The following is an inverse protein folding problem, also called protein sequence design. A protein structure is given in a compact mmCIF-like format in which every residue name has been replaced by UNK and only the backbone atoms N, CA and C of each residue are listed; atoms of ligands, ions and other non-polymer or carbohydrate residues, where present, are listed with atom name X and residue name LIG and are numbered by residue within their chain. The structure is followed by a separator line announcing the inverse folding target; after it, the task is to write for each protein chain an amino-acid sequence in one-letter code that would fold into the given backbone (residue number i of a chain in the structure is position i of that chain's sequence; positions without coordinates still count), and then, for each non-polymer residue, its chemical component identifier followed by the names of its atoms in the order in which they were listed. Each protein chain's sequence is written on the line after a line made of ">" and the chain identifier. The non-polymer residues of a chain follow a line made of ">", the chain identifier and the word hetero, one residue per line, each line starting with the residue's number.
data_IF_071515423099
#
_entry.id   IF_071515423099
#
_cell.length_a   1.000
_cell.length_b   1.000
_cell.length_c   1.000
_cell.angle_alpha   90.00
_cell.angle_beta   90.00
_cell.angle_gamma   90.00
#
_symmetry.space_group_name_H-M   'P 1'
#
loop_
_entity.id
_entity.type
_entity.pdbx_description
1 polymer ?
#
# COMPACT_ATOMS: atom_id res chain seq x y z
N UNK A 1 -25.55 2.11 -14.68
CA UNK A 1 -24.68 0.91 -15.90
C UNK A 1 -25.47 0.50 -16.73
N UNK A 2 -25.09 0.80 -17.80
CA UNK A 2 -25.72 -0.13 -19.03
C UNK A 2 -24.77 -1.75 -19.25
N UNK A 3 -25.91 -2.26 -19.39
CA UNK A 3 -25.37 -4.14 -19.25
C UNK A 3 -24.92 -4.53 -20.61
N UNK A 4 -23.65 -4.76 -20.27
CA UNK A 4 -23.07 -5.24 -21.44
C UNK A 4 -24.23 -6.34 -22.60
N UNK A 5 -23.97 -6.52 -23.38
CA UNK A 5 -24.95 -6.95 -24.50
C UNK A 5 -24.49 -8.34 -24.47
N UNK A 6 -25.35 -9.44 -24.43
CA UNK A 6 -24.89 -10.52 -24.70
C UNK A 6 -24.61 -11.05 -25.91
N UNK A 7 -23.16 -12.02 -26.38
CA UNK A 7 -22.67 -12.47 -27.25
C UNK A 7 -23.88 -12.85 -28.37
N UNK A 8 -24.92 -13.24 -28.05
CA UNK A 8 -25.79 -14.04 -29.03
C UNK A 8 -26.75 -12.72 -29.61
N UNK A 9 -26.55 -11.92 -28.88
CA UNK A 9 -27.62 -10.74 -29.32
C UNK A 9 -26.44 -9.45 -30.02
N UNK A 10 -25.24 -9.49 -30.42
CA UNK A 10 -24.41 -9.14 -30.91
C UNK A 10 -24.30 -9.63 -32.50
N UNK A 11 -24.23 -11.27 -32.24
CA UNK A 11 -24.33 -12.00 -33.58
C UNK A 11 -25.94 -12.17 -34.32
N UNK A 12 -26.63 -11.99 -33.56
CA UNK A 12 -27.75 -11.80 -34.65
C UNK A 12 -28.09 -10.43 -35.28
N UNK A 13 -27.72 -9.36 -34.48
CA UNK A 13 -27.91 -7.56 -34.87
C UNK A 13 -27.00 -7.95 -36.09
N UNK A 14 -25.74 -8.63 -36.21
CA UNK A 14 -24.04 -8.58 -37.05
C UNK A 14 -25.14 -9.45 -38.59
N UNK A 15 -25.81 -10.59 -38.06
CA UNK A 15 -26.57 -11.27 -39.43
C UNK A 15 -27.84 -10.49 -39.72
N UNK A 16 -28.37 -10.11 -39.40
CA UNK A 16 -29.73 -8.97 -39.72
C UNK A 16 -29.71 -8.11 -40.43
N UNK A 17 -28.39 -7.46 -40.41
CA UNK A 17 -27.89 -6.50 -40.91
C UNK A 17 -27.07 -6.53 -41.66
N UNK A 18 -26.46 -8.12 -42.27
CA UNK A 18 -25.52 -8.48 -43.49
C UNK A 18 -26.86 -8.90 -44.63
N UNK A 19 -27.74 -9.81 -44.09
CA UNK A 19 -29.18 -10.51 -44.53
C UNK A 19 -30.19 -9.63 -45.34
N UNK A 20 -30.26 -8.45 -44.49
CA UNK A 20 -31.09 -7.16 -45.09
C UNK A 20 -30.41 -6.25 -45.88
N UNK A 21 -29.04 -6.18 -46.08
CA UNK A 21 -28.53 -5.41 -46.63
C UNK A 21 -28.04 -5.89 -47.88
N UNK A 22 -28.18 -7.26 -47.87
CA UNK A 22 -27.53 -8.37 -49.33
C UNK A 22 -29.42 -7.93 -49.93
N UNK A 23 -30.27 -8.03 -49.57
CA UNK A 23 -31.86 -7.82 -49.73
C UNK A 23 -32.34 -6.18 -50.38
N UNK A 24 -31.84 -5.58 -49.61
CA UNK A 24 -31.94 -4.08 -49.73
C UNK A 24 -30.78 -3.07 -49.60
N UNK A 25 -30.24 -2.43 -50.31
CA UNK A 25 -29.25 -2.02 -50.18
C UNK A 25 -29.05 -0.30 -49.51
N UNK A 26 -30.51 -0.26 -49.47
CA UNK A 26 -31.00 1.15 -48.61
C UNK A 26 -31.00 1.21 -47.16
N UNK A 27 -30.72 0.15 -46.28
CA UNK A 27 -30.91 -0.67 -45.08
C UNK A 27 -28.93 0.40 -44.41
N UNK A 28 -29.33 0.51 -43.29
CA UNK A 28 -28.36 1.43 -42.68
C UNK A 28 -27.66 0.97 -41.71
N UNK A 29 -27.04 1.45 -40.92
CA UNK A 29 -26.22 0.58 -39.79
C UNK A 29 -26.96 1.42 -38.54
N UNK A 30 -27.80 2.52 -38.98
CA UNK A 30 -28.62 2.85 -37.79
C UNK A 30 -30.05 2.48 -37.55
N UNK A 31 -30.19 1.81 -38.45
CA UNK A 31 -31.76 1.60 -38.54
C UNK A 31 -31.65 -0.28 -37.99
N UNK A 32 -30.97 -0.57 -38.09
CA UNK A 32 -30.10 -2.10 -37.39
C UNK A 32 -30.05 -1.92 -36.20
N UNK A 33 -29.22 -0.53 -35.91
CA UNK A 33 -28.51 -0.46 -34.40
C UNK A 33 -30.02 -0.03 -33.50
N UNK A 34 -30.62 0.44 -33.83
CA UNK A 34 -32.05 1.08 -33.13
C UNK A 34 -32.79 -0.61 -32.50
N UNK A 35 -33.02 -1.07 -33.72
CA UNK A 35 -34.28 -2.40 -33.62
C UNK A 35 -33.19 -3.03 -32.53
N UNK A 36 -32.19 -3.48 -32.69
CA UNK A 36 -31.06 -4.20 -31.24
C UNK A 36 -31.19 -3.71 -29.87
N UNK A 37 -31.54 -2.11 -30.11
CA UNK A 37 -31.06 -1.06 -28.49
C UNK A 37 -29.63 -1.21 -28.35
N UNK A 38 -28.75 -1.21 -29.40
CA UNK A 38 -27.60 -1.08 -29.80
C UNK A 38 -27.13 0.28 -30.36
N UNK A 39 -25.98 0.32 -29.58
CA UNK A 39 -25.02 2.34 -30.37
C UNK A 39 -24.76 1.78 -32.11
N UNK A 40 -24.40 2.34 -32.94
CA UNK A 40 -24.43 2.31 -34.40
C UNK A 40 -23.17 2.22 -34.28
N UNK A 41 -21.76 3.17 -33.48
CA UNK A 41 -20.76 2.84 -33.75
C UNK A 41 -20.57 1.44 -33.32
N UNK A 42 -21.19 0.52 -32.55
CA UNK A 42 -21.05 -0.64 -31.95
C UNK A 42 -20.82 -1.88 -33.33
N UNK A 43 -21.95 -1.69 -33.97
CA UNK A 43 -23.34 -2.09 -34.57
C UNK A 43 -21.49 -2.35 -35.91
N UNK A 44 -20.89 -1.40 -36.40
CA UNK A 44 -20.04 -0.82 -36.92
C UNK A 44 -18.70 -1.55 -36.56
N UNK A 45 -18.44 -1.82 -35.92
CA UNK A 45 -16.83 -2.15 -35.46
C UNK A 45 -17.42 -4.11 -35.44
N UNK A 46 -18.66 -4.44 -34.74
CA UNK A 46 -18.67 -5.93 -34.90
C UNK A 46 -18.85 -6.18 -36.27
N UNK A 47 -19.56 -5.58 -37.51
CA UNK A 47 -19.44 -5.85 -38.78
C UNK A 47 -18.14 -5.41 -39.28
N UNK A 48 -17.29 -4.60 -38.98
CA UNK A 48 -15.61 -4.75 -39.71
C UNK A 48 -15.15 -6.08 -38.83
N UNK A 49 -14.95 -6.06 -37.34
CA UNK A 49 -14.43 -7.35 -36.69
C UNK A 49 -14.65 -8.52 -37.55
N UNK A 50 -16.01 -8.84 -38.09
CA UNK A 50 -16.60 -10.19 -38.94
C UNK A 50 -15.47 -10.01 -40.29
N UNK A 51 -15.49 -8.89 -40.82
CA UNK A 51 -14.75 -8.85 -41.78
C UNK A 51 -13.06 -9.19 -42.69
N UNK A 52 -13.01 -8.49 -40.95
CA UNK A 52 -11.17 -8.45 -40.81
C UNK A 52 -10.94 -9.97 -39.90
N UNK A 53 -11.64 -10.40 -38.93
CA UNK A 53 -11.15 -11.32 -38.05
C UNK A 53 -12.11 -12.39 -38.46
N UNK A 54 -12.84 -12.53 -39.48
CA UNK A 54 -13.91 -13.59 -39.49
C UNK A 54 -14.82 -14.18 -38.39
N UNK A 55 -15.06 -12.93 -36.73
CA UNK A 55 -15.41 -13.31 -35.71
C UNK A 55 -16.60 -11.95 -35.72
N UNK A 56 -17.41 -11.96 -34.89
CA UNK A 56 -18.11 -10.68 -34.28
C UNK A 56 -17.27 -10.57 -32.75
N UNK A 57 -17.14 -12.04 -32.23
CA UNK A 57 -16.39 -11.23 -30.83
C UNK A 57 -15.34 -10.92 -30.37
N UNK A 58 -15.58 -10.36 -29.31
CA UNK A 58 -13.73 -9.45 -28.96
C UNK A 58 -13.14 -10.62 -28.94
N UNK A 59 -11.97 -10.86 -29.40
CA UNK A 59 -10.59 -11.43 -28.94
C UNK A 59 -10.21 -11.24 -27.34
N UNK A 60 -10.47 -11.73 -26.60
CA UNK A 60 -9.16 -11.01 -25.26
C UNK A 60 -8.22 -11.06 -25.59
N UNK A 61 -7.42 -10.04 -25.17
CA UNK A 61 -5.92 -10.01 -25.36
C UNK A 61 -5.15 -10.99 -24.98
N UNK A 62 -4.59 -11.83 -25.62
CA UNK A 62 -3.77 -12.97 -25.27
C UNK A 62 -2.39 -12.16 -24.53
N UNK A 63 -2.70 -12.16 -23.24
CA UNK A 63 -1.68 -12.28 -22.23
C UNK A 63 -0.87 -13.03 -22.60
N UNK A 64 0.60 -12.43 -23.03
CA UNK A 64 1.76 -13.02 -23.51
C UNK A 64 2.39 -13.91 -22.01
N UNK A 65 2.40 -14.98 -21.68
CA UNK A 65 2.68 -15.83 -20.43
C UNK A 65 4.20 -15.34 -20.56
N UNK A 66 4.59 -13.65 -20.70
CA UNK A 66 5.57 -13.60 -19.79
C UNK A 66 7.05 -14.85 -19.46
N UNK A 67 8.28 -14.93 -20.20
CA UNK A 67 9.29 -15.79 -19.44
C UNK A 67 8.76 -16.06 -17.94
N UNK A 68 8.92 -17.22 -17.80
CA UNK A 68 8.60 -17.56 -16.01
C UNK A 68 9.89 -16.72 -14.79
N UNK A 69 9.68 -16.24 -14.51
CA UNK A 69 10.83 -16.04 -13.43
C UNK A 69 11.38 -17.39 -12.67
N UNK A 70 10.30 -18.24 -12.95
CA UNK A 70 10.78 -19.26 -11.69
C UNK A 70 11.42 -20.19 -13.06
N UNK A 71 12.46 -21.21 -12.76
CA UNK A 71 12.51 -22.20 -13.71
C UNK A 71 12.29 -22.96 -13.02
N UNK A 72 12.14 -25.06 -13.54
CA UNK A 72 11.82 -25.86 -12.83
C UNK A 72 12.74 -26.10 -11.76
N UNK A 73 14.04 -25.68 -12.23
CA UNK A 73 15.46 -25.88 -10.93
C UNK A 73 15.26 -25.09 -9.81
N UNK A 74 14.38 -23.58 -9.92
CA UNK A 74 14.13 -23.17 -9.17
C UNK A 74 12.96 -23.95 -7.92
N UNK A 75 11.88 -24.31 -8.95
CA UNK A 75 10.74 -24.48 -8.13
C UNK A 75 11.12 -25.56 -7.38
N UNK A 76 11.91 -26.72 -7.68
CA UNK A 76 12.19 -27.90 -7.18
C UNK A 76 13.16 -27.09 -5.56
N UNK A 77 13.89 -26.45 -5.77
CA UNK A 77 14.82 -25.77 -4.43
C UNK A 77 13.92 -25.15 -3.42
N UNK A 78 12.69 -24.19 -4.24
CA UNK A 78 11.48 -23.88 -3.56
C UNK A 78 10.91 -24.91 -2.59
N UNK A 79 10.73 -26.21 -3.00
CA UNK A 79 10.22 -27.28 -2.65
C UNK A 79 10.96 -27.74 -1.44
N UNK A 80 12.57 -28.51 -2.00
CA UNK A 80 12.91 -28.88 -0.71
C UNK A 80 13.51 -27.97 0.65
N UNK A 81 13.59 -26.76 -0.20
CA UNK A 81 13.78 -25.54 0.85
C UNK A 81 12.53 -25.61 2.36
N UNK A 82 11.39 -25.55 1.68
CA UNK A 82 10.52 -25.63 2.52
C UNK A 82 10.27 -26.68 3.37
N UNK A 83 10.29 -27.47 2.71
CA UNK A 83 10.97 -29.33 3.62
C UNK A 83 11.51 -29.33 4.52
N UNK A 84 12.78 -28.38 4.15
CA UNK A 84 13.87 -28.26 5.29
C UNK A 84 13.88 -27.72 6.40
N UNK A 85 13.27 -26.38 6.50
CA UNK A 85 12.63 -25.22 6.76
C UNK A 85 11.04 -24.81 7.46
N UNK A 86 10.62 -26.09 7.54
CA UNK A 86 9.12 -25.80 7.86
C UNK A 86 8.78 -24.62 8.63
N UNK A 87 9.44 -23.87 9.11
CA UNK A 87 8.93 -22.74 9.83
C UNK A 87 9.45 -21.49 9.25
N UNK A 88 10.15 -22.07 7.95
CA UNK A 88 11.08 -20.90 7.47
C UNK A 88 9.75 -19.43 7.12
N UNK A 89 10.40 -18.45 6.48
CA UNK A 89 10.22 -17.15 6.29
C UNK A 89 9.90 -16.98 4.78
N UNK A 90 9.57 -16.52 3.85
CA UNK A 90 9.54 -16.24 2.93
C UNK A 90 10.21 -15.32 2.32
N UNK A 91 10.93 -14.69 2.96
CA UNK A 91 11.56 -13.56 2.70
C UNK A 91 13.28 -14.40 3.16
N UNK A 92 13.50 -15.67 3.62
CA UNK A 92 14.72 -16.64 3.98
C UNK A 92 14.91 -17.66 2.68
N UNK A 93 13.58 -17.73 1.96
CA UNK A 93 13.18 -18.88 0.91
C UNK A 93 14.00 -17.26 -0.24
N UNK A 94 13.55 -16.82 -0.43
CA UNK A 94 14.00 -15.43 -1.44
C UNK A 94 15.49 -14.96 -1.28
N UNK A 95 15.86 -15.21 -0.07
CA UNK A 95 17.41 -15.25 0.10
C UNK A 95 18.07 -16.35 -0.46
N UNK A 96 17.74 -17.47 -0.09
CA UNK A 96 18.12 -18.24 -0.46
C UNK A 96 18.11 -18.53 -1.59
N UNK A 97 16.99 -18.11 -2.70
CA UNK A 97 16.99 -18.92 -3.66
C UNK A 97 17.96 -17.87 -4.74
N UNK A 98 18.06 -16.60 -4.13
CA UNK A 98 19.07 -15.42 -4.22
C UNK A 98 20.72 -15.80 -4.66
N UNK A 99 20.69 -16.75 -3.31
CA UNK A 99 22.14 -16.78 -3.05
C UNK A 99 22.85 -18.11 -3.62
N UNK A 100 21.48 -19.29 -3.57
CA UNK A 100 21.98 -20.92 -4.10
C UNK A 100 22.13 -21.12 -5.58
N UNK A 101 20.74 -19.93 -5.91
CA UNK A 101 20.39 -19.68 -7.65
C UNK A 101 20.17 -18.71 -8.15
N UNK A 102 20.75 -17.73 -7.86
CA UNK A 102 20.97 -16.02 -8.46
C UNK A 102 19.71 -16.20 -8.68
N UNK A 103 18.51 -16.33 -8.38
CA UNK A 103 17.09 -16.22 -8.36
C UNK A 103 16.58 -14.80 -7.88
N UNK A 104 16.77 -13.57 -8.49
CA UNK A 104 15.60 -12.61 -7.63
C UNK A 104 14.48 -12.59 -7.78
N UNK A 105 13.31 -12.64 -7.20
CA UNK A 105 12.03 -13.08 -7.09
C UNK A 105 11.34 -12.39 -6.59
N UNK A 106 10.05 -12.04 -6.80
CA UNK A 106 8.99 -11.05 -5.88
C UNK A 106 8.59 -12.11 -4.86
N UNK A 107 8.03 -11.37 -3.83
CA UNK A 107 7.16 -12.18 -3.06
C UNK A 107 5.82 -12.67 -3.55
N UNK A 108 5.68 -11.93 -4.07
CA UNK A 108 4.25 -12.17 -4.96
C UNK A 108 4.08 -13.37 -5.83
N UNK A 109 5.35 -13.18 -6.55
CA UNK A 109 5.55 -14.85 -7.55
C UNK A 109 6.12 -15.93 -6.81
N UNK A 110 6.95 -16.11 -5.79
CA UNK A 110 7.09 -16.70 -4.86
C UNK A 110 5.60 -17.48 -3.91
N UNK A 111 4.64 -16.45 -3.58
CA UNK A 111 3.48 -17.11 -3.34
C UNK A 111 2.38 -17.64 -4.31
N UNK A 112 2.23 -17.20 -5.43
CA UNK A 112 1.60 -17.80 -6.12
C UNK A 112 2.54 -19.39 -6.91
N UNK A 113 3.96 -19.65 -6.99
CA UNK A 113 4.45 -20.63 -6.84
C UNK A 113 3.82 -21.69 -5.91
N UNK A 114 4.08 -21.24 -4.41
CA UNK A 114 3.96 -22.17 -3.46
C UNK A 114 2.29 -22.67 -3.15
N UNK A 115 1.52 -21.59 -3.56
CA UNK A 115 -0.13 -21.77 -3.56
C UNK A 115 -0.38 -23.00 -4.80
N UNK A 116 0.39 -22.62 -5.93
CA UNK A 116 0.25 -23.77 -6.96
C UNK A 116 0.62 -24.86 -6.76
N UNK A 117 1.34 -25.35 -5.21
CA UNK A 117 1.98 -26.20 -5.08
C UNK A 117 1.23 -27.10 -4.09
N UNK A 118 0.74 -26.35 -3.36
CA UNK A 118 -0.69 -26.52 -2.20
C UNK A 118 0.40 -26.79 -0.92
N UNK A 119 1.11 -25.97 -0.92
CA UNK A 119 1.90 -25.28 0.32
C UNK A 119 1.09 -24.20 0.95
N UNK A 120 0.31 -24.31 1.29
CA UNK A 120 -0.82 -23.53 1.52
C UNK A 120 -1.02 -22.55 3.27
N UNK A 121 -0.97 -21.57 3.43
CA UNK A 121 -1.53 -20.73 4.27
C UNK A 121 -1.09 -20.74 5.75
N UNK A 122 -0.86 -22.07 6.59
CA UNK A 122 -0.99 -21.93 8.06
C UNK A 122 0.57 -22.03 8.49
N UNK A 123 1.86 -21.80 7.63
CA UNK A 123 3.14 -22.24 8.15
C UNK A 123 4.24 -20.87 7.76
N UNK A 124 3.56 -20.32 6.68
CA UNK A 124 4.70 -18.99 6.43
C UNK A 124 4.11 -17.61 6.88
N UNK A 125 2.97 -17.40 7.74
CA UNK A 125 2.36 -15.91 8.23
C UNK A 125 2.95 -16.04 9.43
N UNK A 126 3.57 -16.73 10.18
CA UNK A 126 3.73 -16.20 11.54
C UNK A 126 5.14 -15.41 11.85
N UNK A 127 4.62 -14.18 12.33
CA UNK A 127 5.84 -13.27 12.51
C UNK A 127 6.68 -12.67 11.46
N UNK A 128 6.21 -11.19 11.29
CA UNK A 128 7.00 -10.55 10.93
C UNK A 128 8.70 -10.26 11.36
N UNK A 129 9.48 -9.53 10.00
CA UNK A 129 10.87 -9.14 10.36
C UNK A 129 11.50 -9.51 11.51
N UNK A 130 11.93 -10.69 12.06
CA UNK A 130 12.79 -10.35 12.49
C UNK A 130 14.48 -10.76 11.91
N UNK A 131 15.01 -9.82 11.53
CA UNK A 131 16.47 -9.83 11.20
C UNK A 131 17.37 -10.95 11.92
N UNK A 132 17.25 -12.24 11.70
CA UNK A 132 18.06 -13.46 12.32
C UNK A 132 19.29 -13.44 11.61
N UNK A 133 20.44 -12.26 11.09
CA UNK A 133 21.50 -12.36 11.46
C UNK A 133 21.95 -11.27 12.06
N UNK A 134 22.19 -11.14 13.20
CA UNK A 134 22.14 -9.70 13.65
C UNK A 134 24.02 -9.57 13.19
N UNK A 135 24.29 -8.46 12.62
CA UNK A 135 25.34 -7.78 11.97
C UNK A 135 26.08 -7.43 13.54
N UNK A 136 27.03 -7.72 13.67
CA UNK A 136 27.81 -7.21 15.21
C UNK A 136 27.31 -5.46 15.54
N UNK A 137 26.53 -5.47 16.19
CA UNK A 137 26.01 -4.14 16.52
C UNK A 137 26.91 -3.36 17.31
N UNK A 138 27.99 -3.80 17.55
CA UNK A 138 28.99 -2.44 18.20
C UNK A 138 29.65 -1.90 17.69
N UNK A 139 29.22 -1.93 15.92
CA UNK A 139 29.67 -0.47 14.96
C UNK A 139 28.31 0.19 15.04
N UNK A 140 27.37 -0.24 15.00
CA UNK A 140 26.17 0.44 14.73
C UNK A 140 25.60 1.29 16.21
N UNK A 141 26.30 0.96 17.24
CA UNK A 141 26.14 1.74 18.82
C UNK A 141 27.49 3.31 18.41
N UNK A 142 28.32 3.01 17.71
CA UNK A 142 29.20 4.24 17.32
C UNK A 142 28.61 4.88 16.08
N UNK A 143 28.67 6.45 16.74
CA UNK A 143 29.04 7.28 15.38
C UNK A 143 29.63 7.63 14.74
N UNK A 144 29.64 6.41 13.44
CA UNK A 144 30.47 6.77 12.48
C UNK A 144 30.31 7.31 11.31
N UNK A 145 31.08 7.20 10.23
CA UNK A 145 31.14 8.31 9.01
C UNK A 145 29.83 8.05 8.06
N UNK A 146 29.43 7.15 8.08
CA UNK A 146 27.73 6.95 7.24
C UNK A 146 26.47 7.42 8.05
N UNK A 147 26.58 8.20 9.34
CA UNK A 147 25.80 8.17 10.54
C UNK A 147 25.94 10.03 10.04
N UNK A 148 27.15 10.36 9.78
CA UNK A 148 27.37 11.72 9.27
C UNK A 148 26.55 11.97 7.80
N UNK A 149 25.78 13.59 7.73
CA UNK A 149 25.24 13.86 6.18
C UNK A 149 26.61 13.94 5.53
N UNK A 150 26.55 13.31 4.04
CA UNK A 150 27.19 13.13 3.08
C UNK A 150 27.30 14.42 2.43
N UNK A 151 27.91 15.45 2.13
CA UNK A 151 28.06 16.23 1.31
C UNK A 151 28.91 15.73 0.17
N UNK A 152 29.50 14.62 -0.10
CA UNK A 152 30.30 14.54 -1.13
C UNK A 152 29.42 13.66 -2.18
N UNK A 153 28.11 13.24 -1.94
CA UNK A 153 27.19 12.30 -3.08
C UNK A 153 26.66 13.26 -3.59
N UNK A 154 26.40 14.84 -3.75
CA UNK A 154 25.95 15.88 -4.62
C UNK A 154 27.12 16.86 -4.48
N UNK A 155 27.81 17.07 -5.52
CA UNK A 155 28.84 18.70 -6.03
C UNK A 155 28.14 19.97 -6.56
N UNK A 156 26.86 19.94 -6.55
CA UNK A 156 26.07 20.57 -7.02
C UNK A 156 24.87 21.32 -5.91
N UNK A 157 24.54 20.58 -5.15
CA UNK A 157 24.18 21.19 -3.98
C UNK A 157 24.81 20.89 -2.57
N UNK A 158 24.15 21.97 -1.78
CA UNK A 158 24.83 21.82 -0.05
C UNK A 158 23.84 20.61 0.55
N UNK A 159 24.20 19.80 1.37
CA UNK A 159 23.70 18.97 2.17
C UNK A 159 22.71 19.86 3.51
N UNK A 160 21.10 19.54 3.47
CA UNK A 160 21.00 20.44 4.48
C UNK A 160 20.69 19.65 5.61
N UNK A 161 20.42 20.21 6.96
CA UNK A 161 20.36 19.53 7.89
C UNK A 161 19.09 18.18 8.07
N UNK A 162 17.86 18.35 7.25
CA UNK A 162 17.32 17.54 6.98
C UNK A 162 17.31 16.18 6.19
N UNK A 163 18.58 16.52 5.54
CA UNK A 163 18.95 15.18 4.28
C UNK A 163 19.71 13.67 5.13
N UNK A 164 18.71 13.06 4.35
CA UNK A 164 19.48 11.80 4.90
C UNK A 164 20.93 11.27 5.20
N UNK A 165 21.33 10.80 6.08
CA UNK A 165 22.65 10.45 6.34
C UNK A 165 22.37 8.89 5.58
N UNK A 166 23.70 8.41 5.58
CA UNK A 166 23.66 7.11 4.36
C UNK A 166 23.50 6.00 5.36
N UNK A 167 23.51 5.63 6.62
CA UNK A 167 22.42 4.41 7.21
C UNK A 167 21.33 4.95 7.35
N UNK A 168 20.39 5.97 7.21
CA UNK A 168 19.56 5.89 6.83
C UNK A 168 18.70 6.07 5.69
N UNK A 169 19.49 6.60 4.68
CA UNK A 169 19.27 5.95 3.20
C UNK A 169 19.07 4.51 2.91
N UNK A 170 20.24 4.21 3.25
CA UNK A 170 19.89 2.23 2.79
C UNK A 170 19.02 1.44 3.61
N UNK A 171 18.38 1.94 4.78
CA UNK A 171 17.05 1.54 5.33
C UNK A 171 16.42 2.05 4.57
N UNK A 172 15.99 3.25 4.10
CA UNK A 172 14.26 3.54 3.38
C UNK A 172 14.57 3.45 1.84
N UNK A 173 15.45 2.75 1.11
CA UNK A 173 15.76 3.12 -0.39
C UNK A 173 15.06 1.83 -0.95
N UNK A 174 15.11 0.40 -0.54
CA UNK A 174 14.19 -0.60 -0.91
C UNK A 174 12.62 -0.34 -0.71
N UNK A 175 12.68 0.46 -0.10
CA UNK A 175 10.66 0.72 0.08
C UNK A 175 10.36 1.70 -1.24
N UNK A 176 11.07 2.38 -2.10
CA UNK A 176 10.86 3.61 -3.07
C UNK A 176 10.97 2.78 -4.45
N UNK A 177 11.39 1.84 -4.38
CA UNK A 177 12.65 0.88 -5.66
C UNK A 177 11.10 0.39 -6.65
N UNK A 178 9.77 0.58 -6.64
CA UNK A 178 9.13 -0.20 -7.19
C UNK A 178 8.70 1.22 -8.02
N UNK A 179 9.52 1.18 -9.28
CA UNK A 179 8.53 2.08 -10.32
C UNK A 179 8.13 1.66 -11.28
N UNK A 180 7.40 0.85 -11.93
CA UNK A 180 6.94 0.40 -13.04
C UNK A 180 7.16 1.38 -14.65
N UNK A 181 7.71 1.44 -15.45
CA UNK A 181 8.02 2.42 -16.85
C UNK A 181 8.99 3.37 -16.73
N UNK A 182 8.77 4.21 -17.26
CA UNK A 182 9.85 4.94 -17.65
C UNK A 182 10.75 5.34 -16.20
N UNK A 183 12.41 5.39 -16.89
CA UNK A 183 13.40 6.11 -15.88
C UNK A 183 12.70 7.64 -15.10
N UNK A 184 12.81 7.75 -13.98
CA UNK A 184 12.21 9.12 -13.35
C UNK A 184 13.42 9.85 -13.81
N UNK A 185 13.04 11.73 -14.30
CA UNK A 185 14.04 12.38 -14.06
C UNK A 185 14.73 12.68 -13.12
N UNK A 186 14.25 12.56 -11.61
CA UNK A 186 14.47 12.97 -10.57
C UNK A 186 14.87 11.89 -10.23
N UNK A 187 16.36 11.80 -9.29
CA UNK A 187 16.21 10.58 -8.33
C UNK A 187 15.18 10.14 -7.25
N UNK A 188 15.44 9.40 -6.56
CA UNK A 188 14.11 9.26 -5.95
C UNK A 188 14.75 9.74 -4.17
N UNK A 189 16.31 9.46 -4.50
CA UNK A 189 16.67 10.31 -2.87
C UNK A 189 16.40 11.60 -3.18
N UNK A 190 16.28 12.64 -4.02
CA UNK A 190 15.73 13.88 -3.94
C UNK A 190 14.46 13.86 -3.62
N UNK A 191 13.96 13.43 -4.14
CA UNK A 191 12.17 13.32 -3.95
C UNK A 191 12.07 13.52 -2.35
N UNK A 192 12.61 12.51 -1.74
CA UNK A 192 12.35 11.52 -0.41
C UNK A 192 13.02 13.01 0.55
N UNK A 193 14.31 13.10 0.16
CA UNK A 193 15.21 14.49 0.85
C UNK A 193 13.91 15.55 1.11
N UNK A 194 13.53 15.91 -0.52
CA UNK A 194 12.77 16.74 -0.45
C UNK A 194 11.49 16.98 0.45
N UNK A 195 10.72 15.95 0.18
CA UNK A 195 9.36 15.36 1.49
C UNK A 195 10.24 16.00 2.94
N UNK A 196 11.07 15.15 3.69
CA UNK A 196 12.10 15.52 4.72
C UNK A 196 12.43 16.77 4.89
N UNK A 197 12.38 17.54 3.87
CA UNK A 197 12.85 19.12 4.18
C UNK A 197 11.35 20.02 4.25
N UNK A 198 10.36 19.43 3.82
CA UNK A 198 8.94 20.22 3.98
C UNK A 198 8.74 19.55 5.34
N UNK A 199 8.64 18.35 5.42
CA UNK A 199 8.66 17.66 6.93
C UNK A 199 9.45 18.53 8.27
N UNK A 200 10.58 18.90 7.78
CA UNK A 200 11.32 19.47 9.16
C UNK A 200 11.31 21.01 8.87
N UNK A 201 10.68 21.95 7.70
CA UNK A 201 10.89 23.25 7.98
C UNK A 201 9.17 23.47 7.83
N UNK A 202 8.38 22.75 7.38
CA UNK A 202 6.71 23.10 7.33
C UNK A 202 6.78 24.14 6.00
N UNK A 203 7.70 24.33 5.32
CA UNK A 203 7.60 25.30 4.46
C UNK A 203 6.65 25.18 3.16
N UNK A 204 5.26 26.00 2.63
CA UNK A 204 4.49 25.75 1.89
C UNK A 204 5.39 25.04 0.67
N UNK A 205 4.49 24.06 -0.34
CA UNK A 205 5.01 23.29 -1.38
C UNK A 205 5.48 24.54 -2.31
N UNK A 206 4.82 25.58 -2.95
CA UNK A 206 5.39 26.13 -3.82
C UNK A 206 6.92 27.21 -2.95
N UNK A 207 6.89 27.09 -2.14
CA UNK A 207 8.47 27.53 -1.62
C UNK A 207 9.37 26.38 -1.41
N UNK A 208 9.25 25.64 -1.87
CA UNK A 208 10.35 24.32 -1.67
C UNK A 208 11.64 25.12 -2.67
N UNK A 209 12.89 24.81 -2.15
CA UNK A 209 13.89 25.67 -2.90
C UNK A 209 13.94 24.86 -3.89
N UNK A 210 14.49 25.77 -5.01
CA UNK A 210 14.84 25.83 -6.48
C UNK A 210 16.27 23.88 -6.07
N UNK A 211 17.07 23.46 -5.54
CA UNK A 211 18.22 22.35 -5.59
C UNK A 211 17.12 21.59 -5.18
N UNK A 212 15.56 21.22 -4.86
CA UNK A 212 14.89 20.12 -5.28
C UNK A 212 14.49 20.12 -6.54
N UNK A 213 13.84 18.69 -6.85
CA UNK A 213 13.19 18.51 -7.97
C UNK A 213 11.21 19.59 -7.74
N UNK A 214 10.83 19.41 -8.73
CA UNK A 214 10.12 21.01 -8.91
C UNK A 214 8.65 20.20 -7.66
N UNK A 215 8.29 21.02 -7.40
CA UNK A 215 7.51 20.80 -6.33
C UNK A 215 6.04 19.87 -6.32
N UNK A 216 5.67 20.06 -7.91
CA UNK A 216 4.14 19.60 -8.62
C UNK A 216 5.11 17.53 -8.40
N UNK A 217 6.54 17.49 -8.75
CA UNK A 217 6.72 16.28 -9.08
C UNK A 217 7.07 15.16 -7.29
N UNK A 218 7.62 16.42 -6.39
CA UNK A 218 7.62 15.76 -5.37
C UNK A 218 6.17 15.65 -4.43
N UNK A 219 4.85 16.93 -4.56
CA UNK A 219 3.99 16.20 -4.40
C UNK A 219 2.96 15.65 -5.46
N UNK A 220 3.03 14.92 -6.18
CA UNK A 220 2.45 13.72 -6.69
C UNK A 220 3.55 12.62 -5.98
N UNK A 221 4.55 12.01 -5.75
CA UNK A 221 5.49 11.17 -5.30
C UNK A 221 4.48 11.10 -3.89
N UNK A 222 4.12 12.73 -2.91
CA UNK A 222 3.77 12.24 -1.59
C UNK A 222 2.23 11.72 -1.58
N UNK A 223 1.47 12.16 -2.95
CA UNK A 223 0.21 11.71 -2.70
C UNK A 223 0.35 10.14 -3.17
N UNK A 224 1.14 9.66 -4.30
CA UNK A 224 0.93 8.65 -4.19
C UNK A 224 1.50 7.76 -3.27
N UNK A 225 2.51 7.73 -2.50
CA UNK A 225 3.26 7.13 -1.26
C UNK A 225 2.61 7.18 -0.02
N UNK A 226 1.55 8.46 0.26
CA UNK A 226 0.69 8.67 0.98
C UNK A 226 -0.54 7.46 0.96
N UNK A 227 -1.02 7.25 0.05
CA UNK A 227 -2.00 6.51 -0.69
C UNK A 227 -1.82 4.98 -0.51
N UNK A 228 -0.49 4.51 -0.72
CA UNK A 228 -0.01 3.32 -1.16
C UNK A 228 0.32 2.62 0.23
N UNK A 229 0.94 3.53 1.45
CA UNK A 229 1.53 3.23 2.25
C UNK A 229 2.73 3.59 2.41
N UNK A 230 3.65 3.81 1.48
CA UNK A 230 4.69 3.86 1.47
C UNK A 230 5.45 4.96 2.37
N UNK A 231 5.26 6.16 2.99
CA UNK A 231 5.58 6.74 3.81
C UNK A 231 5.20 6.04 5.21
N UNK A 232 3.98 5.19 5.41
CA UNK A 232 4.15 4.79 6.28
C UNK A 232 5.44 3.87 6.83
N UNK A 233 5.58 2.99 5.68
CA UNK A 233 6.21 2.06 5.38
C UNK A 233 8.04 2.88 5.43
N UNK A 234 8.20 3.84 4.71
CA UNK A 234 9.36 5.11 5.56
C UNK A 234 9.74 5.02 6.91
N UNK A 235 8.75 5.87 7.16
CA UNK A 235 8.43 6.12 8.68
C UNK A 235 8.86 5.06 9.93
N UNK A 236 8.17 3.74 9.51
CA UNK A 236 8.36 2.81 10.40
C UNK A 236 10.23 2.15 10.51
N UNK A 237 10.75 2.29 9.17
CA UNK A 237 12.15 1.86 9.35
C UNK A 237 13.00 2.55 9.71
N UNK A 238 12.89 4.35 9.56
CA UNK A 238 13.61 4.97 10.06
C UNK A 238 13.62 5.52 11.60
N UNK A 239 12.01 4.73 12.12
CA UNK A 239 11.95 4.67 13.74
C UNK A 239 12.68 3.04 14.28
N UNK A 240 13.35 2.50 13.19
CA UNK A 240 13.87 1.00 14.48
C UNK A 240 14.83 1.41 14.42
N UNK A 241 15.91 2.32 13.62
CA UNK A 241 17.43 2.96 13.58
C UNK A 241 17.40 3.40 15.15
N UNK A 242 16.97 4.02 15.36
CA UNK A 242 17.12 5.05 16.98
C UNK A 242 16.98 3.78 18.09
N UNK A 243 16.59 2.85 18.11
CA UNK A 243 15.88 1.71 18.91
C UNK A 243 17.19 0.82 18.84
N UNK A 244 17.44 0.52 18.01
CA UNK A 244 18.52 0.01 17.58
C UNK A 244 19.76 0.44 18.32
N UNK A 245 19.94 1.72 17.86
CA UNK A 245 21.52 2.05 18.54
C UNK A 245 21.30 2.29 20.17
N UNK A 246 19.68 2.40 20.63
CA UNK A 246 19.86 2.33 22.26
C UNK A 246 20.02 1.09 22.61
N UNK A 247 20.01 -0.08 21.97
CA UNK A 247 20.37 -1.40 22.56
C UNK A 247 18.64 -1.68 22.64
N UNK A 248 17.70 -1.16 22.01
CA UNK A 248 16.51 -1.73 22.44
C UNK A 248 15.66 -2.47 21.32
N UNK A 249 15.10 -3.33 21.31
CA UNK A 249 14.51 -4.38 20.39
C UNK A 249 13.47 -3.32 19.53
N UNK A 250 13.33 -3.59 18.32
CA UNK A 250 12.78 -2.48 17.23
C UNK A 250 11.11 -2.80 17.09
N UNK A 251 10.63 -4.03 17.42
CA UNK A 251 9.61 -3.78 18.13
C UNK A 251 9.13 -3.22 19.78
N UNK A 252 7.83 -1.96 19.49
CA UNK A 252 7.61 -1.60 20.58
C UNK A 252 6.82 -2.44 21.61
N UNK A 253 7.24 -2.36 22.94
CA UNK A 253 6.61 -3.04 23.87
C UNK A 253 5.70 -2.40 24.65
N UNK A 254 5.59 -0.63 24.85
CA UNK A 254 4.60 0.25 25.23
C UNK A 254 3.96 1.02 24.06
N UNK A 255 2.99 1.42 23.95
CA UNK A 255 2.61 2.86 23.34
C UNK A 255 1.95 3.77 24.96
N UNK A 256 2.44 4.76 24.98
CA UNK A 256 1.65 6.15 25.03
C UNK A 256 0.69 7.21 24.49
N UNK A 257 0.07 7.45 24.76
CA UNK A 257 -0.99 8.33 23.82
C UNK A 257 -1.60 8.96 24.46
N UNK A 258 -1.14 10.33 23.78
CA UNK A 258 -1.96 11.92 24.67
C UNK A 258 -2.48 12.54 23.55
N UNK A 259 -2.99 13.54 23.95
CA UNK A 259 -4.46 14.28 23.13
C UNK A 259 -3.55 16.02 23.37
N UNK A 260 -3.58 16.58 22.29
CA UNK A 260 -3.36 18.28 22.70
C UNK A 260 -5.19 18.95 21.60
N UNK A 261 -5.45 20.03 22.30
CA UNK A 261 -6.49 20.73 21.99
C UNK A 261 -5.99 21.93 21.50
N UNK A 262 -6.15 22.06 20.04
CA UNK A 262 -5.27 23.62 19.60
C UNK A 262 -7.12 24.81 19.29
N UNK A 263 -6.73 25.63 19.41
CA UNK A 263 -7.42 26.50 18.59
C UNK A 263 -7.33 26.73 17.47
N UNK A 264 -8.03 26.62 16.79
CA UNK A 264 -8.11 27.26 15.07
C UNK A 264 -8.62 28.21 14.98
N UNK A 265 -8.83 29.35 13.77
CA UNK A 265 -9.62 30.28 13.06
C UNK A 265 -10.80 29.15 12.39
N UNK A 266 -10.12 29.00 11.15
CA UNK A 266 -11.13 27.62 10.25
C UNK A 266 -11.30 26.66 10.51
N UNK A 267 -12.30 25.94 9.47
CA UNK A 267 -12.48 24.18 9.66
C UNK A 267 -13.77 23.54 9.43
N UNK A 268 -14.81 24.37 9.08
CA UNK A 268 -15.93 24.10 9.14
C UNK A 268 -16.51 23.05 10.31
N UNK A 269 -17.83 21.77 9.41
CA UNK A 269 -17.69 20.67 10.62
C UNK A 269 -16.82 20.10 11.61
N UNK A 270 -15.42 19.77 10.70
CA UNK A 270 -14.56 19.48 11.61
C UNK A 270 -13.77 19.99 12.34
N UNK A 271 -14.11 20.81 13.01
CA UNK A 271 -13.96 21.81 14.38
C UNK A 271 -15.15 21.55 15.40
N UNK A 272 -14.76 21.56 16.62
CA UNK A 272 -15.53 21.26 17.71
C UNK A 272 -14.69 21.69 19.23
N UNK A 273 -16.07 21.89 20.01
CA UNK A 273 -15.08 22.47 21.48
C UNK A 273 -15.05 21.22 22.54
N UNK A 274 -13.23 21.37 22.88
CA UNK A 274 -13.24 20.30 24.47
C UNK A 274 -13.89 20.87 25.14
N UNK A 275 -14.57 20.51 26.03
CA UNK A 275 -15.20 20.83 27.25
C UNK A 275 -14.06 21.27 28.42
N UNK A 276 -13.00 20.20 28.64
CA UNK A 276 -12.25 19.53 29.27
C UNK A 276 -11.08 20.74 29.33
N UNK A 277 -10.95 21.06 28.04
CA UNK A 277 -9.77 22.36 27.63
C UNK A 277 -10.24 23.32 27.71
N UNK A 278 -11.34 23.71 27.39
CA UNK A 278 -12.32 25.12 26.97
C UNK A 278 -11.60 25.73 25.75
N UNK A 279 -11.62 24.69 24.69
CA UNK A 279 -10.60 25.31 23.42
C UNK A 279 -11.86 24.79 21.96
N UNK A 280 -12.23 25.90 21.99
CA UNK A 280 -12.77 25.70 20.43
C UNK A 280 -11.74 25.40 19.35
N UNK A 281 -11.93 24.33 18.74
CA UNK A 281 -10.71 23.81 18.15
C UNK A 281 -10.92 22.57 17.08
N UNK A 282 -9.13 22.25 16.84
CA UNK A 282 -9.23 20.53 16.71
C UNK A 282 -8.67 20.31 17.57
N UNK A 283 -8.43 18.84 18.17
CA UNK A 283 -7.76 17.73 18.56
C UNK A 283 -7.01 16.88 17.99
N UNK A 284 -5.33 16.57 18.11
CA UNK A 284 -4.67 15.66 17.77
C UNK A 284 -4.72 14.83 18.93
N UNK A 285 -4.57 13.26 18.79
CA UNK A 285 -4.18 11.99 19.32
C UNK A 285 -2.94 11.63 18.99
N UNK A 286 -1.58 11.20 19.56
CA UNK A 286 -0.65 10.94 19.50
C UNK A 286 0.09 9.97 20.01
N UNK A 287 0.15 8.41 19.69
CA UNK A 287 0.55 7.35 19.80
C UNK A 287 2.09 7.64 19.95
N UNK A 288 3.20 7.79 20.77
CA UNK A 288 4.68 7.57 20.98
C UNK A 288 4.82 6.39 21.44
N UNK A 289 6.37 6.10 20.86
CA UNK A 289 7.20 4.92 22.00
C UNK A 289 7.45 5.21 23.37
N UNK A 290 8.62 3.97 24.05
CA UNK A 290 8.90 4.37 25.38
C UNK A 290 10.27 5.44 24.87
N UNK A 291 10.60 5.99 24.02
CA UNK A 291 11.78 6.55 23.19
C UNK A 291 11.05 8.11 23.05
N UNK A 292 10.02 8.36 22.79
CA UNK A 292 9.00 9.60 22.48
C UNK A 292 9.25 9.24 20.79
N UNK A 293 8.84 8.53 20.09
CA UNK A 293 9.10 8.24 18.53
C UNK A 293 7.91 8.26 18.03
N UNK A 294 7.21 8.97 17.61
CA UNK A 294 5.90 8.88 17.68
C UNK A 294 5.58 7.38 16.29
N UNK A 295 3.93 7.21 16.38
CA UNK A 295 3.76 5.79 15.66
C UNK A 295 2.70 6.38 14.97
N UNK A 296 1.81 6.75 15.83
CA UNK A 296 0.26 7.00 15.03
C UNK A 296 -0.02 8.69 15.21
N UNK A 297 -0.88 9.22 14.23
CA UNK A 297 -1.40 10.41 14.20
C UNK A 297 -2.74 10.47 14.06
N UNK A 298 -3.59 10.98 14.77
CA UNK A 298 -4.89 11.45 14.28
C UNK A 298 -5.26 12.69 14.32
N UNK A 299 -5.47 13.63 13.85
CA UNK A 299 -6.40 15.02 13.59
C UNK A 299 -7.59 15.03 13.11
N UNK A 300 -8.24 15.52 14.32
CA UNK A 300 -10.15 15.29 14.31
C UNK A 300 -10.72 16.54 15.25
N UNK A 301 -11.97 16.71 15.17
CA UNK A 301 -13.06 17.21 16.07
C UNK A 301 -12.39 17.33 17.37
N UNK A 302 -12.45 18.99 17.99
CA UNK A 302 -11.81 18.98 19.55
C UNK A 302 -12.81 18.37 20.26
N UNK A 303 -14.57 18.58 19.73
CA UNK A 303 -15.42 17.83 20.26
C UNK A 303 -15.73 16.00 20.86
N UNK A 304 -14.41 15.70 19.91
CA UNK A 304 -14.22 13.68 20.54
C UNK A 304 -13.59 14.19 21.67
N UNK A 305 -13.86 13.08 22.44
CA UNK A 305 -13.46 12.88 23.78
C UNK A 305 -12.27 11.90 24.01
N UNK A 306 -11.28 12.53 24.80
CA UNK A 306 -10.17 11.47 24.95
C UNK A 306 -10.48 10.59 24.46
N UNK A 307 -11.64 9.26 25.44
CA UNK A 307 -11.63 7.91 25.51
C UNK A 307 -11.82 7.40 24.12
N UNK A 308 -12.46 8.31 23.15
CA UNK A 308 -13.18 8.23 21.86
C UNK A 308 -12.17 8.12 20.96
N UNK A 309 -10.72 9.59 21.15
CA UNK A 309 -9.95 9.42 20.27
C UNK A 309 -8.92 8.40 20.06
N UNK A 310 -8.39 7.89 21.17
CA UNK A 310 -7.07 6.86 21.48
C UNK A 310 -8.01 5.77 20.47
N UNK A 311 -9.34 5.45 20.19
CA UNK A 311 -9.29 3.96 18.91
C UNK A 311 -8.95 4.74 17.56
N UNK A 312 -8.77 6.15 17.30
CA UNK A 312 -8.52 6.26 16.33
C UNK A 312 -6.31 6.31 16.11
N UNK A 313 -6.16 6.03 17.04
CA UNK A 313 -4.87 6.27 16.99
C UNK A 313 -4.04 4.64 18.02
N UNK A 314 -4.95 3.63 18.00
CA UNK A 314 -4.98 2.42 18.95
C UNK A 314 -5.95 1.42 18.07
N UNK A 315 -5.64 0.88 16.68
CA UNK A 315 -6.59 -0.13 16.32
C UNK A 315 -6.87 -1.27 16.83
N UNK A 316 -7.55 -1.96 16.06
CA UNK A 316 -8.01 -3.09 16.77
C UNK A 316 -7.30 -4.08 16.34
N UNK A 317 -6.50 -4.20 15.35
CA UNK A 317 -5.78 -5.34 15.10
C UNK A 317 -3.58 -4.98 15.78
N UNK A 318 -4.13 -4.07 16.46
CA UNK A 318 -2.63 -3.46 17.20
C UNK A 318 -1.36 -4.53 17.70
N UNK A 319 -2.26 -5.47 18.10
CA UNK A 319 -1.13 -6.80 18.74
C UNK A 319 -1.17 -7.39 17.37
N UNK A 320 -1.21 -7.25 15.86
CA UNK A 320 -0.44 -8.06 15.10
C UNK A 320 0.55 -7.34 14.60
N UNK A 321 0.62 -5.58 14.67
CA UNK A 321 1.43 -4.98 14.50
C UNK A 321 2.65 -4.93 15.23
N UNK A 322 2.17 -4.93 16.66
CA UNK A 322 3.16 -5.06 17.82
C UNK A 322 2.90 -5.82 18.63
N UNK A 323 3.21 -6.87 18.30
CA UNK A 323 3.43 -8.86 18.91
C UNK A 323 3.97 -8.43 20.30
N UNK A 324 4.86 -7.81 20.96
CA UNK A 324 5.41 -7.21 22.33
C UNK A 324 4.63 -6.38 22.93
N UNK A 325 3.10 -5.66 22.25
CA UNK A 325 2.36 -4.81 23.48
C UNK A 325 1.61 -5.57 24.59
N UNK A 326 2.36 -5.08 25.40
CA UNK A 326 2.14 -5.78 26.87
C UNK A 326 0.96 -4.87 27.09
N UNK A 327 1.04 -3.62 27.62
CA UNK A 327 0.76 -2.80 28.06
C UNK A 327 -0.16 -1.71 27.12
N UNK A 328 -1.19 -0.73 27.03
CA UNK A 328 -1.36 0.51 26.95
C UNK A 328 -1.92 1.65 28.25
N UNK A 329 -1.14 1.78 28.61
CA UNK A 329 -1.43 2.64 29.81
C UNK A 329 -2.80 3.96 29.55
N UNK A 330 -3.87 3.73 30.20
CA UNK A 330 -4.86 4.47 30.22
C UNK A 330 -5.10 4.70 31.58
N UNK A 331 -5.04 6.54 32.04
CA UNK A 331 -5.90 6.57 33.22
C UNK A 331 -7.08 6.31 33.22
N UNK A 332 -7.48 5.26 34.07
CA UNK A 332 -9.42 4.85 33.93
C UNK A 332 -9.38 3.56 33.25
N UNK A 333 -10.13 2.66 34.25
CA UNK A 333 -10.78 1.22 33.59
C UNK A 333 -12.09 1.65 32.60
N UNK A 334 -12.05 1.00 31.30
CA UNK A 334 -13.48 1.18 30.50
C UNK A 334 -14.14 -0.41 31.36
N UNK A 335 -15.39 -0.35 31.67
CA UNK A 335 -16.28 -1.36 31.68
C UNK A 335 -16.22 -2.09 29.90
N UNK A 336 -16.17 -3.47 29.83
CA UNK A 336 -16.33 -4.55 29.11
C UNK A 336 -18.14 -3.89 28.08
N UNK A 337 -18.15 -3.46 27.23
CA UNK A 337 -19.29 -3.63 26.58
C UNK A 337 -19.85 -2.33 26.28
N UNK A 338 -19.59 -1.62 24.96
CA UNK A 338 -21.04 -0.91 24.16
C UNK A 338 -20.17 -1.11 22.95
N UNK A 339 -20.27 -2.21 22.02
CA UNK A 339 -20.29 -2.16 20.49
C UNK A 339 -21.59 -1.51 20.22
N UNK A 340 -21.82 -0.43 19.19
CA UNK A 340 -22.32 0.02 18.17
C UNK A 340 -22.48 1.41 18.15
N UNK A 341 -22.77 2.00 16.86
CA UNK A 341 -23.19 3.44 16.20
C UNK A 341 -21.47 4.31 16.24
N UNK A 342 -20.74 4.77 15.26
CA UNK A 342 -20.94 6.03 14.46
C UNK A 342 -20.52 5.12 13.17
N UNK A 343 -21.59 5.09 11.97
CA UNK A 343 -21.30 5.29 10.52
C UNK A 343 -20.83 6.71 10.53
N UNK A 344 -19.88 6.42 9.62
CA UNK A 344 -18.85 8.19 9.76
C UNK A 344 -18.85 8.18 7.37
N UNK A 345 -19.61 9.25 7.39
CA UNK A 345 -19.94 9.14 6.21
C UNK A 345 -18.96 10.03 4.79
N UNK A 346 -17.79 10.70 5.70
CA UNK A 346 -17.29 11.88 5.48
C UNK A 346 -15.45 11.92 5.64
N UNK A 347 -15.22 10.56 6.43
CA UNK A 347 -14.21 9.93 6.88
C UNK A 347 -13.06 8.96 6.53
N UNK A 348 -12.61 8.98 5.81
CA UNK A 348 -11.70 7.68 5.91
C UNK A 348 -10.63 8.17 6.84
N UNK A 349 -9.76 7.29 8.02
CA UNK A 349 -8.96 7.24 8.74
C UNK A 349 -7.57 6.70 7.24
N UNK A 350 -6.81 7.42 7.52
CA UNK A 350 -5.24 6.47 6.55
C UNK A 350 -5.40 5.66 7.53
N UNK A 351 -6.21 4.33 7.00
CA UNK A 351 -5.88 2.76 7.42
C UNK A 351 -5.04 2.77 5.99
N UNK A 352 -3.55 2.37 6.61
CA UNK A 352 -2.84 1.09 5.89
C UNK A 352 -3.81 0.59 5.66
N UNK A 353 -4.14 0.20 4.15
CA UNK A 353 -4.67 -0.88 3.95
C UNK A 353 -3.61 -2.19 3.50
N UNK A 354 -3.90 -2.84 4.57
CA UNK A 354 -3.19 -4.33 4.17
C UNK A 354 -4.35 -4.69 2.56
N UNK A 355 -3.43 -5.00 1.61
CA UNK A 355 -3.69 -5.90 0.41
C UNK A 355 -5.30 -6.98 1.07
N UNK A 356 -5.87 -6.60 0.83
CA UNK A 356 -7.25 -8.21 1.28
C UNK A 356 -7.35 -8.28 -0.27
N UNK A 357 -6.90 -9.97 0.10
CA UNK A 357 -7.58 -10.69 -0.76
C UNK A 357 -9.14 -10.86 -0.74
N UNK A 358 -9.37 -10.76 -2.40
CA UNK A 358 -10.77 -11.08 -2.15
C UNK A 358 -11.23 -12.52 -1.89
N UNK A 359 -11.78 -13.04 -1.32
CA UNK A 359 -12.71 -14.27 -1.53
C UNK A 359 -14.14 -14.03 -1.87
N UNK A 360 -13.86 -14.48 -3.13
CA UNK A 360 -15.36 -14.97 -3.59
C UNK A 360 -15.75 -16.47 -3.14
N UNK A 361 -16.62 -15.88 -1.96
CA UNK A 361 -17.83 -17.15 -1.65
C UNK A 361 -18.39 -17.59 -3.26
N UNK A 362 -18.00 -18.60 -3.42
CA UNK A 362 -18.89 -19.71 -4.44
C UNK A 362 -18.92 -20.86 -3.73
N UNK A 363 -20.49 -21.32 -3.37
CA UNK A 363 -20.88 -22.31 -2.64
C UNK A 363 -21.13 -23.78 -3.39
N UNK A 364 -21.53 -24.41 -2.54
CA UNK A 364 -21.40 -25.92 -2.46
C UNK A 364 -21.47 -26.58 -1.93
N UNK A 365 -22.54 -27.11 -0.85
CA UNK A 365 -23.42 -28.41 -0.94
C UNK A 365 -22.29 -29.54 -0.63
N UNK A 366 -23.03 -30.43 0.40
CA UNK A 366 -23.12 -31.53 1.14
C UNK A 366 -23.65 -32.15 2.13
N UNK A 367 -24.73 -32.52 2.35
CA UNK A 367 -25.46 -34.22 3.02
C UNK A 367 -25.24 -34.02 4.49
N UNK A 368 -26.34 -34.30 5.01
CA UNK A 368 -26.85 -35.73 5.90
C UNK A 368 -26.73 -35.89 7.09
N UNK A 369 -28.15 -36.12 7.30
CA UNK A 369 -28.76 -37.10 8.05
C UNK A 369 -28.94 -36.30 9.99
N UNK A 370 -30.17 -36.66 10.32
CA UNK A 370 -30.32 -36.59 11.03
C UNK A 370 -32.09 -35.62 11.83
#
# INVERSE_FOLDING_TARGET
>A
MAKAISAERRQEAVTAYITRKAQDPSVTYESIAAEFGVGEASLNRWIRRLREEGTVERRKPRRDPGKRVLSPAHSEAIEQWVTANPAGRLWELRQHLAQAHGAVVSASTLRRELAQRGLGKRRLSKLTEVDEAAPDTSAERRFGARHRRAQALRPDRRSYPSDFTEAEWTAIEPRGANMPGRSPKHGLRDVVEALRYIGATGCPWRYLPNDFPPFQTVRRWFDEWHHDGTIASVNDALRRLPRRRAGREETRSLLIVDSQSVKTQEGGEARGYDGGKKIAGRKRHIAVDTMGLPWLLAVHSAAIQDRDGIDLVVPDDISTALPRLKTHHRRRRLPRARRAAHQRPNWEPVKIARVAEATTTTGGEGARRG
#
